data_IF_463924272066
#
_entry.id   IF_463924272066
#
_cell.length_a   1.000
_cell.length_b   1.000
_cell.length_c   1.000
_cell.angle_alpha   90.00
_cell.angle_beta   90.00
_cell.angle_gamma   90.00
#
_symmetry.space_group_name_H-M   'P 1'
#
loop_
_entity.id
_entity.type
_entity.pdbx_description
1 polymer ?
#
# COMPACT_ATOMS: atom_id res chain seq x y z
N UNK A 1 -13.31 20.47 7.07
CA UNK A 1 -11.63 19.91 6.60
C UNK A 1 -11.53 18.35 6.58
N UNK A 2 -11.43 18.16 5.17
CA UNK A 2 -11.55 16.36 4.86
C UNK A 2 -10.23 15.81 5.15
N UNK A 3 -10.27 14.89 5.82
CA UNK A 3 -9.66 13.64 6.29
C UNK A 3 -8.35 13.54 5.21
N UNK A 4 -8.74 13.49 4.16
CA UNK A 4 -7.75 13.34 3.07
C UNK A 4 -6.80 14.20 3.24
N UNK A 5 -7.15 15.79 3.55
CA UNK A 5 -6.02 16.69 3.11
C UNK A 5 -5.04 16.65 4.78
N UNK A 6 -6.03 16.02 5.74
CA UNK A 6 -5.25 15.34 7.17
C UNK A 6 -4.03 14.44 6.97
N UNK A 7 -4.44 13.49 6.13
CA UNK A 7 -3.32 12.34 5.74
C UNK A 7 -2.67 12.70 4.55
N UNK A 8 -2.47 13.45 3.90
CA UNK A 8 -1.78 14.28 2.63
C UNK A 8 -0.39 13.92 2.70
N UNK A 9 0.21 14.10 4.10
CA UNK A 9 1.61 14.04 3.86
C UNK A 9 2.06 12.19 4.05
N UNK A 10 0.97 11.31 4.70
CA UNK A 10 1.60 10.41 4.68
C UNK A 10 0.86 9.57 3.67
N UNK A 11 0.45 10.03 2.02
CA UNK A 11 0.39 9.96 0.66
C UNK A 11 1.00 9.83 0.39
N UNK A 12 1.84 11.22 -0.14
CA UNK A 12 3.05 11.73 -0.54
C UNK A 12 4.32 11.09 0.22
N UNK A 13 4.15 10.66 1.15
CA UNK A 13 5.32 9.58 1.82
C UNK A 13 5.08 8.38 1.57
N UNK A 14 4.09 7.61 1.32
CA UNK A 14 3.35 5.96 0.91
C UNK A 14 3.82 5.74 1.99
N UNK A 15 3.22 5.76 2.80
CA UNK A 15 3.40 5.49 4.10
C UNK A 15 2.05 4.56 5.01
N UNK A 16 1.62 3.54 4.44
CA UNK A 16 0.96 2.60 4.52
C UNK A 16 0.93 2.78 5.88
N UNK A 17 -0.08 3.55 6.89
CA UNK A 17 -0.59 3.68 7.99
C UNK A 17 -1.59 2.55 7.99
N UNK A 18 -2.48 2.06 6.89
CA UNK A 18 -3.38 0.92 7.64
C UNK A 18 -2.81 -0.35 7.32
N UNK A 19 -3.22 -0.40 8.36
CA UNK A 19 -2.72 -2.16 8.76
C UNK A 19 -3.72 -2.97 8.08
N UNK A 20 -4.92 -2.93 7.59
CA UNK A 20 -5.81 -3.19 6.68
C UNK A 20 -4.48 -3.84 5.19
N UNK A 21 -4.31 -2.52 4.38
CA UNK A 21 -3.11 -2.54 3.47
C UNK A 21 -2.30 -3.52 3.36
N UNK A 22 -1.83 -3.07 4.39
CA UNK A 22 -0.22 -3.79 4.65
C UNK A 22 -0.78 -5.56 4.71
N UNK A 23 -1.41 -5.37 5.33
CA UNK A 23 -2.53 -7.34 5.17
C UNK A 23 -2.38 -7.77 3.73
N UNK A 24 -3.65 -7.02 3.20
CA UNK A 24 -3.65 -7.22 1.81
C UNK A 24 -2.27 -7.04 1.34
N UNK A 25 -1.59 -6.38 1.03
CA UNK A 25 -0.22 -6.56 0.07
C UNK A 25 0.43 -7.73 0.98
N UNK A 26 0.65 -8.60 1.47
CA UNK A 26 0.71 -9.72 2.42
C UNK A 26 0.21 -11.15 1.53
N UNK A 27 -1.58 -10.85 1.65
CA UNK A 27 -2.36 -11.67 1.09
C UNK A 27 -1.66 -11.72 -0.52
N UNK A 28 -1.71 -10.42 -1.30
CA UNK A 28 -1.21 -10.54 -2.61
C UNK A 28 -0.18 -11.31 -2.92
N UNK A 29 1.12 -10.83 -2.23
CA UNK A 29 2.23 -11.41 -2.37
C UNK A 29 1.89 -13.48 -2.06
N UNK A 30 1.54 -13.36 -1.16
CA UNK A 30 1.34 -14.89 -0.91
C UNK A 30 0.35 -15.79 -2.25
N UNK A 31 -0.65 -15.03 -2.01
CA UNK A 31 -1.71 -15.66 -3.73
C UNK A 31 -0.68 -15.37 -5.11
N UNK A 32 0.18 -14.56 -5.03
CA UNK A 32 1.03 -14.46 -5.97
C UNK A 32 0.65 -13.88 -7.62
N UNK A 33 -0.63 -13.30 -7.07
CA UNK A 33 -0.75 -12.19 -8.85
C UNK A 33 -1.38 -13.29 -9.43
N UNK A 34 -2.69 -13.91 -8.93
CA UNK A 34 -4.21 -14.75 -9.49
C UNK A 34 -4.38 -15.23 -10.68
N UNK A 35 -2.98 -16.14 -10.86
CA UNK A 35 -3.23 -17.17 -11.89
C UNK A 35 -2.39 -18.03 -12.16
N UNK A 36 -1.56 -18.34 -11.38
CA UNK A 36 -0.47 -19.62 -11.47
C UNK A 36 -1.44 -21.14 -10.94
N UNK A 37 -2.13 -20.89 -9.71
CA UNK A 37 -2.86 -21.88 -8.72
C UNK A 37 -3.91 -21.43 -8.73
N UNK A 38 -4.65 -20.59 -9.95
CA UNK A 38 -6.33 -20.49 -9.49
C UNK A 38 -6.93 -21.87 -9.51
N UNK A 39 -6.72 -22.90 -10.27
CA UNK A 39 -7.53 -24.05 -10.19
C UNK A 39 -7.39 -25.32 -9.27
N UNK A 40 -6.74 -24.86 -8.05
CA UNK A 40 -6.63 -25.87 -7.25
C UNK A 40 -7.56 -25.48 -5.82
N UNK A 41 -8.32 -26.25 -5.32
CA UNK A 41 -9.75 -26.25 -4.42
C UNK A 41 -8.86 -26.33 -3.30
N UNK A 42 -9.53 -25.21 -2.53
CA UNK A 42 -8.99 -24.72 -0.91
C UNK A 42 -7.11 -24.21 -1.21
N UNK A 43 -6.48 -23.91 -2.53
CA UNK A 43 -5.93 -23.08 -2.12
C UNK A 43 -5.38 -21.42 -1.83
N UNK A 44 -6.46 -21.11 -2.40
CA UNK A 44 -6.74 -19.61 -1.76
C UNK A 44 -6.96 -19.56 -0.58
N UNK A 45 -7.46 -20.20 0.08
CA UNK A 45 -8.27 -19.85 1.75
C UNK A 45 -6.85 -20.52 2.58
N UNK A 46 -6.30 -21.31 2.09
CA UNK A 46 -4.66 -21.91 2.85
C UNK A 46 -3.54 -20.78 2.52
N UNK A 47 -3.61 -20.13 1.29
CA UNK A 47 -2.81 -19.19 1.78
C UNK A 47 -2.92 -16.99 2.20
N UNK A 48 -4.26 -17.33 2.37
CA UNK A 48 -4.66 -16.70 2.94
C UNK A 48 -4.53 -16.71 4.72
N UNK A 49 -4.75 -17.98 5.38
CA UNK A 49 -4.38 -18.35 6.64
C UNK A 49 -2.93 -18.57 6.80
N UNK A 50 -1.89 -18.36 6.02
CA UNK A 50 -0.46 -18.31 5.23
C UNK A 50 -0.22 -17.03 6.17
N UNK A 51 -1.11 -15.85 5.35
CA UNK A 51 -0.79 -14.31 4.84
C UNK A 51 -1.21 -13.79 6.74
N UNK A 52 -2.25 -14.38 7.44
CA UNK A 52 -2.27 -14.13 8.84
C UNK A 52 -1.03 -14.25 9.83
N UNK A 53 -0.55 -15.91 9.14
CA UNK A 53 0.69 -16.36 10.17
C UNK A 53 1.81 -15.36 9.72
N UNK A 54 2.12 -15.04 8.39
CA UNK A 54 3.41 -14.06 8.13
C UNK A 54 3.11 -12.72 8.34
N UNK A 55 2.01 -12.61 8.46
CA UNK A 55 1.75 -10.75 9.45
C UNK A 55 2.29 -11.05 10.52
N UNK A 56 1.66 -12.08 11.27
CA UNK A 56 2.11 -11.89 12.55
C UNK A 56 3.44 -12.28 13.13
N UNK A 57 3.75 -13.57 12.63
CA UNK A 57 5.61 -13.87 13.25
C UNK A 57 6.31 -13.80 12.05
N UNK A 58 5.89 -13.70 11.10
CA UNK A 58 6.96 -13.69 9.91
C UNK A 58 7.80 -14.76 9.20
N UNK A 59 7.23 -16.21 10.27
CA UNK A 59 8.06 -17.24 10.23
C UNK A 59 6.84 -18.32 10.46
N UNK A 60 6.41 -18.24 8.36
CA UNK A 60 4.88 -18.65 8.55
C UNK A 60 5.60 -21.34 8.57
N UNK A 61 6.87 -21.17 7.68
CA UNK A 61 6.65 -22.78 7.91
C UNK A 61 7.32 -22.93 9.50
N UNK A 62 7.92 -21.92 9.72
CA UNK A 62 8.30 -22.65 11.07
C UNK A 62 7.44 -22.75 12.57
N UNK A 63 6.64 -21.68 11.98
CA UNK A 63 4.84 -21.96 13.33
C UNK A 63 4.10 -23.08 12.41
N UNK A 64 3.49 -23.04 11.42
CA UNK A 64 2.97 -23.88 11.07
C UNK A 64 3.31 -25.71 11.48
N UNK A 65 4.57 -25.75 11.15
CA UNK A 65 5.82 -26.78 11.27
C UNK A 65 5.56 -26.93 12.70
N UNK A 66 5.70 -26.03 13.54
CA UNK A 66 5.75 -26.52 15.01
C UNK A 66 4.21 -26.44 15.86
N UNK A 67 3.26 -26.45 15.13
CA UNK A 67 1.64 -26.48 15.82
C UNK A 67 1.72 -28.12 15.28
N UNK A 68 2.19 -28.31 13.96
CA UNK A 68 1.66 -30.19 13.80
C UNK A 68 2.47 -31.24 14.29
N UNK A 69 3.76 -31.09 14.41
CA UNK A 69 5.08 -31.60 15.05
C UNK A 69 5.51 -31.57 16.16
N UNK A 70 4.84 -30.57 17.00
CA UNK A 70 5.11 -30.35 18.52
C UNK A 70 6.86 -29.84 18.30
N UNK A 71 7.48 -29.69 17.41
CA UNK A 71 9.44 -29.36 17.16
C UNK A 71 9.34 -28.37 16.51
N UNK A 72 10.53 -27.11 16.60
CA UNK A 72 11.20 -26.95 15.32
C UNK A 72 11.87 -27.54 14.77
N UNK A 73 11.54 -26.82 13.19
CA UNK A 73 11.76 -27.65 11.81
C UNK A 73 13.61 -27.19 12.05
N UNK A 74 14.13 -27.89 11.50
CA UNK A 74 15.63 -28.12 11.54
C UNK A 74 16.00 -28.15 10.28
N UNK A 75 17.32 -26.65 9.92
CA UNK A 75 18.16 -27.03 8.91
C UNK A 75 17.76 -26.05 8.11
N UNK A 76 17.27 -26.35 6.62
CA UNK A 76 17.58 -24.86 6.03
C UNK A 76 16.06 -24.57 5.55
N UNK A 77 14.57 -24.79 6.23
CA UNK A 77 13.58 -23.82 6.26
C UNK A 77 13.97 -22.64 7.09
N UNK A 78 14.17 -22.89 8.49
CA UNK A 78 14.97 -22.18 9.36
C UNK A 78 15.57 -21.13 9.11
N UNK A 79 16.77 -21.53 8.12
CA UNK A 79 17.90 -20.54 7.75
C UNK A 79 17.07 -19.55 6.67
N UNK A 80 16.02 -20.50 5.81
CA UNK A 80 15.61 -19.64 4.70
C UNK A 80 14.53 -18.60 5.09
N UNK A 81 13.30 -18.68 6.54
CA UNK A 81 13.15 -17.53 6.99
C UNK A 81 13.93 -16.87 8.06
N UNK A 82 14.88 -17.13 8.36
CA UNK A 82 15.77 -15.89 8.65
C UNK A 82 16.50 -15.41 8.10
N UNK A 83 17.06 -15.45 6.89
CA UNK A 83 17.67 -15.02 6.07
C UNK A 83 16.96 -14.03 5.36
N UNK A 84 15.38 -14.13 5.18
CA UNK A 84 14.05 -13.25 5.06
C UNK A 84 14.01 -12.36 6.01
N UNK A 85 13.95 -12.30 6.82
CA UNK A 85 14.01 -12.05 7.88
C UNK A 85 14.82 -10.73 8.17
N UNK A 86 16.26 -11.13 8.15
CA UNK A 86 17.27 -10.04 8.10
C UNK A 86 17.34 -9.45 7.19
N UNK A 87 16.65 -10.08 5.78
CA UNK A 87 16.50 -8.76 4.69
C UNK A 87 16.16 -8.16 5.00
N UNK A 88 14.33 -7.92 5.16
CA UNK A 88 13.16 -7.16 5.95
C UNK A 88 13.78 -6.26 6.40
N UNK A 89 14.71 -6.71 7.98
CA UNK A 89 14.75 -5.70 8.58
C UNK A 89 16.35 -4.79 8.10
N UNK A 90 17.08 -5.20 7.21
CA UNK A 90 17.70 -4.24 6.63
C UNK A 90 17.33 -3.71 5.53
N UNK A 91 16.06 -3.89 4.68
CA UNK A 91 15.60 -2.84 4.35
C UNK A 91 14.83 -2.05 5.02
N UNK A 92 13.61 -2.29 5.85
CA UNK A 92 13.45 -1.55 7.03
C UNK A 92 14.73 -0.25 7.29
N UNK A 93 15.63 -0.27 7.94
CA UNK A 93 16.74 0.00 8.34
C UNK A 93 17.22 1.69 7.67
N UNK A 94 17.51 0.91 6.11
CA UNK A 94 17.13 1.67 5.67
C UNK A 94 16.00 2.14 5.09
N UNK A 95 15.07 3.59 5.73
CA UNK A 95 13.98 4.85 4.77
C UNK A 95 14.64 4.50 3.26
N UNK A 96 13.67 3.64 2.68
CA UNK A 96 14.35 3.92 1.09
C UNK A 96 13.65 5.27 0.80
N UNK A 97 14.73 6.21 0.84
CA UNK A 97 14.65 7.92 0.42
C UNK A 97 14.53 7.71 -0.96
N UNK A 98 13.00 7.68 -0.84
CA UNK A 98 12.14 7.27 -2.47
C UNK A 98 12.65 8.53 -2.96
N UNK A 99 13.37 8.61 -4.12
CA UNK A 99 14.03 9.26 -5.04
C UNK A 99 12.93 10.06 -5.41
N UNK A 100 11.66 10.11 -5.19
CA UNK A 100 10.24 10.99 -5.92
C UNK A 100 10.84 11.91 -5.93
N UNK A 101 11.80 12.49 -7.35
CA UNK A 101 11.32 13.89 -8.14
C UNK A 101 10.46 13.91 -8.09
N UNK A 102 9.38 14.83 -7.20
CA UNK A 102 7.82 15.29 -6.68
C UNK A 102 7.35 16.10 -8.15
N UNK A 103 8.01 16.61 -8.84
CA UNK A 103 8.38 17.50 -9.79
C UNK A 103 9.16 16.87 -10.61
N UNK A 104 9.10 16.79 -11.97
CA UNK A 104 10.12 16.39 -13.03
C UNK A 104 10.39 18.02 -13.37
N UNK A 105 11.92 18.38 -13.60
CA UNK A 105 12.10 20.08 -13.42
C UNK A 105 12.01 20.28 -15.21
N UNK A 106 11.72 19.11 -15.60
CA UNK A 106 11.00 19.52 -17.50
C UNK A 106 9.79 19.98 -16.54
N UNK A 107 9.34 21.58 -17.62
CA UNK A 107 7.89 22.36 -17.71
C UNK A 107 6.86 20.60 -18.78
N UNK A 108 5.82 20.35 -18.03
CA UNK A 108 5.07 18.97 -18.18
C UNK A 108 4.67 19.53 -19.84
N UNK A 109 4.82 18.38 -20.25
CA UNK A 109 4.85 18.54 -21.76
C UNK A 109 3.40 18.31 -22.17
N UNK A 110 2.60 17.65 -21.42
CA UNK A 110 1.44 17.28 -21.59
C UNK A 110 0.25 18.66 -21.42
N UNK A 111 1.20 19.48 -20.57
CA UNK A 111 0.25 20.72 -20.35
C UNK A 111 0.34 22.07 -21.45
N UNK A 112 -0.41 21.88 -22.30
CA UNK A 112 0.00 22.74 -23.42
C UNK A 112 0.02 24.57 -22.39
N UNK A 113 0.37 25.44 -23.48
CA UNK A 113 0.58 27.11 -23.07
C UNK A 113 -1.03 27.61 -22.96
N UNK A 114 -1.96 27.18 -23.10
CA UNK A 114 -3.20 27.06 -22.32
C UNK A 114 -3.45 26.96 -21.02
N UNK A 115 -2.44 26.20 -20.35
CA UNK A 115 -2.90 25.78 -19.01
C UNK A 115 -2.57 27.05 -17.74
N UNK A 116 -2.25 27.94 -18.69
CA UNK A 116 -2.10 29.39 -17.93
C UNK A 116 -3.22 30.41 -17.60
N UNK A 117 -4.42 29.83 -18.37
CA UNK A 117 -5.71 30.54 -18.55
C UNK A 117 -6.67 30.06 -17.57
N UNK A 118 -7.25 30.07 -16.36
CA UNK A 118 -8.63 29.61 -15.54
C UNK A 118 -9.82 28.97 -17.37
N UNK A 119 -9.84 27.69 -17.29
CA UNK A 119 -11.15 27.29 -17.46
C UNK A 119 -12.38 28.42 -17.87
N UNK A 120 -12.64 28.83 -16.80
CA UNK A 120 -13.74 29.87 -16.52
C UNK A 120 -13.34 31.25 -16.14
N UNK A 121 -14.25 32.36 -16.72
CA UNK A 121 -14.22 33.15 -16.48
C UNK A 121 -14.08 34.05 -14.66
N UNK A 122 -13.62 34.79 -14.14
CA UNK A 122 -13.87 35.15 -12.62
C UNK A 122 -15.19 35.57 -12.32
N UNK A 123 -16.08 35.89 -13.30
CA UNK A 123 -17.32 36.58 -13.31
C UNK A 123 -17.98 34.67 -13.16
N UNK A 124 -18.09 34.20 -13.97
CA UNK A 124 -18.43 32.51 -13.18
C UNK A 124 -18.26 32.06 -12.40
N UNK A 125 -16.71 32.42 -11.99
CA UNK A 125 -16.41 31.71 -10.62
C UNK A 125 -17.10 32.67 -9.34
N UNK A 126 -16.86 33.43 -9.34
CA UNK A 126 -17.69 34.21 -8.40
C UNK A 126 -19.29 33.74 -8.37
N UNK A 127 -19.76 33.88 -8.89
CA UNK A 127 -21.13 32.83 -9.02
C UNK A 127 -21.22 31.66 -9.03
N UNK A 128 -20.71 30.49 -9.23
CA UNK A 128 -20.48 29.31 -8.76
C UNK A 128 -20.28 29.45 -7.23
N UNK A 129 -19.59 29.94 -6.56
CA UNK A 129 -18.80 30.24 -5.32
C UNK A 129 -20.10 30.75 -4.55
N UNK A 130 -20.64 31.53 -5.17
CA UNK A 130 -21.89 32.39 -4.08
C UNK A 130 -22.91 30.93 -3.75
N UNK A 131 -23.36 30.47 -5.14
CA UNK A 131 -24.08 29.20 -5.11
C UNK A 131 -24.12 28.17 -4.29
N UNK A 132 -22.41 27.70 -4.65
CA UNK A 132 -22.00 26.69 -3.41
C UNK A 132 -22.38 27.14 -2.05
N UNK A 133 -22.06 28.32 -1.49
CA UNK A 133 -21.89 28.66 -0.22
C UNK A 133 -23.62 29.32 0.37
N UNK A 134 -24.28 29.17 -0.82
CA UNK A 134 -25.77 29.24 -0.03
C UNK A 134 -26.00 27.84 -0.54
N UNK A 135 -25.71 26.82 -0.83
CA UNK A 135 -26.18 25.37 -0.75
C UNK A 135 -25.83 24.67 0.13
N UNK A 136 -24.36 25.19 1.17
CA UNK A 136 -24.22 24.81 2.41
C UNK A 136 -24.59 25.48 3.70
N UNK A 137 -25.67 26.41 3.36
CA UNK A 137 -26.57 27.13 4.31
C UNK A 137 -27.63 26.84 4.41
N UNK A 138 -28.24 25.86 4.12
CA UNK A 138 -29.40 24.37 3.31
C UNK A 138 -29.58 23.63 4.02
N UNK A 139 -28.00 23.21 4.57
CA UNK A 139 -27.50 21.75 5.32
C UNK A 139 -27.71 22.31 6.55
#
# INVERSE_FOLDING_TARGET
MSYVAAHAPSLIHDIDSNNVELYNSIVAKLVGGKRVNCSRRGSYQARCHAAVVSFNTHKVLTTVYKSIAGRSPRGNVKKLEERRIKRMKALRKYCRRKNRLLFSKAGDTNYGEICEKPDMTPEIFEKENETFLQNLKKN
#
